data_IF_013728993689
#
_entry.id   IF_013728993689
#
_cell.length_a   1.000
_cell.length_b   1.000
_cell.length_c   1.000
_cell.angle_alpha   90.00
_cell.angle_beta   90.00
_cell.angle_gamma   90.00
#
_symmetry.space_group_name_H-M   'P 1'
#
loop_
_entity.id
_entity.type
_entity.pdbx_description
1 polymer ?
#
# COMPACT_ATOMS: atom_id res chain seq x y z
N UNK A 1 4.21 -28.23 0.87
CA UNK A 1 5.41 -28.22 0.27
C UNK A 1 5.66 -26.58 0.54
N UNK A 2 6.73 -26.44 1.46
CA UNK A 2 6.83 -24.93 1.85
C UNK A 2 7.70 -24.67 0.76
N UNK A 3 7.37 -23.71 -0.49
CA UNK A 3 7.66 -23.07 -1.54
C UNK A 3 8.44 -21.69 -0.29
N UNK A 4 10.23 -21.57 -0.78
CA UNK A 4 10.74 -20.93 -0.21
C UNK A 4 10.32 -19.40 -0.74
N UNK A 5 9.65 -18.91 -0.11
CA UNK A 5 8.93 -17.64 -0.81
C UNK A 5 10.34 -16.53 -0.68
N UNK A 6 10.52 -16.14 -2.17
CA UNK A 6 11.67 -15.33 -2.01
C UNK A 6 10.70 -13.67 -1.60
N UNK A 7 10.80 -12.90 -0.54
CA UNK A 7 9.96 -12.35 0.20
C UNK A 7 10.24 -11.12 -0.70
N UNK A 8 10.86 -10.63 -2.07
CA UNK A 8 11.15 -9.56 -2.70
C UNK A 8 10.78 -10.00 -4.14
N UNK A 9 10.13 -9.32 -4.85
CA UNK A 9 9.82 -8.72 -6.37
C UNK A 9 10.91 -7.65 -6.85
N UNK A 10 10.90 -7.71 -8.66
CA UNK A 10 11.53 -6.72 -8.97
C UNK A 10 10.73 -6.30 -9.95
N UNK A 11 10.56 -5.10 -9.98
CA UNK A 11 9.57 -4.04 -10.34
C UNK A 11 10.15 -3.13 -11.08
N UNK A 12 10.42 -2.36 -12.25
CA UNK A 12 10.99 -1.75 -12.65
C UNK A 12 12.35 -1.27 -12.35
N UNK A 13 13.05 -2.20 -12.42
CA UNK A 13 14.57 -2.55 -11.87
C UNK A 13 14.46 -2.40 -9.66
N UNK A 14 13.58 -1.92 -9.20
CA UNK A 14 13.42 -1.75 -7.83
C UNK A 14 13.13 -3.13 -7.44
N UNK A 15 13.60 -3.38 -5.85
CA UNK A 15 13.40 -4.48 -5.26
C UNK A 15 12.61 -4.15 -4.03
N UNK A 16 10.97 -4.51 -4.25
CA UNK A 16 10.26 -4.74 -3.01
C UNK A 16 10.12 -5.66 -2.60
N UNK A 17 10.12 -5.12 -1.38
CA UNK A 17 9.61 -6.35 -0.55
C UNK A 17 8.39 -6.87 -0.22
N UNK A 18 8.25 -8.15 0.05
CA UNK A 18 6.92 -8.62 0.61
C UNK A 18 6.59 -9.26 1.90
N UNK A 19 5.78 -8.93 2.78
CA UNK A 19 4.92 -9.64 3.65
C UNK A 19 4.08 -9.93 4.30
N UNK A 20 4.05 -11.23 4.69
CA UNK A 20 2.87 -12.21 4.57
C UNK A 20 2.13 -12.04 6.11
N UNK A 21 0.86 -11.75 6.05
CA UNK A 21 0.21 -11.34 7.29
C UNK A 21 -1.22 -12.31 7.11
N UNK A 22 -1.48 -12.96 7.80
CA UNK A 22 -2.92 -13.47 7.85
C UNK A 22 -3.38 -14.11 6.58
N UNK A 23 -2.37 -14.70 5.83
CA UNK A 23 -2.76 -15.54 4.34
C UNK A 23 -2.58 -14.58 3.00
N UNK A 24 -2.91 -12.92 3.42
CA UNK A 24 -2.59 -12.38 2.76
C UNK A 24 -0.97 -11.69 2.39
N UNK A 25 -0.80 -11.20 0.93
CA UNK A 25 0.64 -10.73 0.89
C UNK A 25 0.95 -9.34 0.93
N UNK A 26 1.34 -8.27 1.30
CA UNK A 26 1.79 -6.99 1.45
C UNK A 26 2.81 -6.51 0.54
N UNK A 27 2.54 -5.26 -0.10
CA UNK A 27 3.55 -4.73 -0.85
C UNK A 27 4.52 -3.72 0.17
N UNK A 28 5.84 -3.38 0.02
CA UNK A 28 6.60 -2.37 0.95
C UNK A 28 6.58 -1.22 0.01
N UNK A 29 5.68 -0.22 -0.03
CA UNK A 29 5.31 1.29 -0.30
C UNK A 29 6.77 2.29 -0.79
N UNK A 30 7.26 1.92 0.53
CA UNK A 30 8.42 2.67 0.68
C UNK A 30 9.78 2.23 -0.60
N UNK A 31 10.11 1.16 -0.48
CA UNK A 31 10.71 0.41 -1.59
C UNK A 31 10.31 0.66 -3.09
N UNK A 32 9.29 1.21 -3.16
CA UNK A 32 9.01 1.58 -4.74
C UNK A 32 9.40 2.83 -4.69
N UNK A 33 9.95 3.96 -3.89
CA UNK A 33 10.16 5.26 -4.20
C UNK A 33 11.70 5.32 -3.71
N UNK A 34 12.41 4.82 -2.66
CA UNK A 34 13.59 4.22 -2.03
C UNK A 34 14.65 5.02 -3.32
N UNK A 35 14.70 4.92 -4.47
CA UNK A 35 15.43 5.56 -5.40
C UNK A 35 15.22 7.12 -6.08
N UNK A 36 14.15 7.47 -5.57
CA UNK A 36 13.84 8.76 -6.56
C UNK A 36 13.89 9.77 -5.13
N UNK A 37 14.60 10.62 -5.86
CA UNK A 37 15.10 11.86 -5.18
C UNK A 37 14.51 12.40 -4.43
N UNK A 38 13.91 12.99 -3.41
CA UNK A 38 12.79 14.05 -3.43
C UNK A 38 12.56 13.97 -1.46
N UNK A 39 11.33 14.64 -0.68
CA UNK A 39 10.82 14.44 0.27
C UNK A 39 9.96 13.81 0.27
N UNK A 40 9.41 13.39 1.12
CA UNK A 40 7.89 12.73 1.39
C UNK A 40 7.12 12.41 0.36
N UNK A 41 7.66 11.14 -0.44
CA UNK A 41 6.64 10.68 -2.26
C UNK A 41 5.74 10.56 -1.52
N UNK A 42 5.34 9.14 -0.21
CA UNK A 42 4.33 8.34 0.16
C UNK A 42 3.45 9.19 0.69
N UNK A 43 4.13 9.92 1.69
CA UNK A 43 3.36 11.22 2.21
C UNK A 43 2.63 12.38 1.05
N UNK A 44 2.91 12.91 0.10
CA UNK A 44 2.48 13.59 -0.98
C UNK A 44 1.49 12.47 -1.83
N UNK A 45 1.97 11.28 -2.11
CA UNK A 45 0.77 10.13 -2.32
C UNK A 45 -0.61 10.59 -1.85
N UNK A 46 -0.21 9.94 -0.29
CA UNK A 46 -1.26 10.26 0.55
C UNK A 46 -2.34 11.43 0.48
N UNK A 47 -1.96 12.67 0.70
CA UNK A 47 -2.50 13.66 0.50
C UNK A 47 -3.59 13.86 -0.64
N UNK A 48 -3.35 13.35 -1.71
CA UNK A 48 -4.20 13.67 -2.71
C UNK A 48 -5.55 12.95 -2.41
N UNK A 49 -6.53 14.18 -2.34
CA UNK A 49 -7.84 13.46 -1.84
C UNK A 49 -7.78 12.08 -2.75
N UNK A 50 -8.06 12.15 -4.63
CA UNK A 50 -8.43 11.65 -5.33
C UNK A 50 -7.97 10.20 -5.14
N UNK A 51 -6.76 9.95 -4.52
CA UNK A 51 -6.02 8.83 -4.10
C UNK A 51 -6.83 8.03 -2.94
N UNK A 52 -6.88 9.24 -1.88
CA UNK A 52 -7.35 8.43 -0.52
C UNK A 52 -8.43 7.77 -0.82
N UNK A 53 -9.32 8.64 -1.60
CA UNK A 53 -11.23 8.50 -1.87
C UNK A 53 -10.48 7.37 -2.69
N UNK A 54 -10.00 6.84 -3.69
CA UNK A 54 -9.74 5.99 -4.45
C UNK A 54 -9.27 4.90 -3.52
N UNK A 55 -8.48 4.85 -2.82
CA UNK A 55 -8.28 3.42 -1.78
C UNK A 55 -9.73 3.26 -0.71
N UNK A 56 -10.06 4.39 -0.20
CA UNK A 56 -11.71 3.96 0.40
C UNK A 56 -12.03 3.25 0.11
N UNK A 57 -12.85 3.67 -1.42
CA UNK A 57 -13.80 2.95 -2.31
C UNK A 57 -13.24 1.59 -2.50
N UNK A 58 -11.99 1.08 -2.78
CA UNK A 58 -11.41 0.06 -3.05
C UNK A 58 -11.49 -0.77 -1.66
N UNK A 59 -11.17 -0.28 -0.34
CA UNK A 59 -11.43 -0.87 0.72
C UNK A 59 -12.92 -1.38 1.07
N UNK A 60 -13.89 -0.20 1.18
CA UNK A 60 -15.47 -0.47 1.14
C UNK A 60 -15.69 -1.51 0.39
N UNK A 61 -14.99 -2.19 -0.70
CA UNK A 61 -15.36 -3.13 -2.07
C UNK A 61 -14.74 -4.59 -0.54
N UNK A 62 -13.20 -4.96 -1.02
CA UNK A 62 -12.61 -5.69 -0.67
C UNK A 62 -12.19 -6.12 0.87
N UNK A 63 -12.76 -4.77 1.86
CA UNK A 63 -12.34 -5.13 2.99
C UNK A 63 -13.85 -5.27 3.92
N UNK A 64 -14.55 -6.63 4.37
CA UNK A 64 -15.68 -6.75 5.08
C UNK A 64 -15.54 -5.79 6.72
N UNK A 65 -14.49 -5.72 7.06
CA UNK A 65 -13.70 -4.99 8.23
C UNK A 65 -13.58 -3.33 8.42
N UNK A 66 -14.28 -3.63 6.84
CA UNK A 66 -13.66 -1.73 6.39
C UNK A 66 -14.43 -0.59 7.45
N UNK A 67 -13.64 0.92 7.79
CA UNK A 67 -14.04 1.69 8.59
C UNK A 67 -14.56 2.41 8.28
N UNK A 68 -15.82 2.90 7.91
CA UNK A 68 -16.43 4.12 7.29
C UNK A 68 -16.59 4.89 7.75
N UNK A 69 -16.69 5.25 9.19
CA UNK A 69 -16.56 6.08 9.96
C UNK A 69 -15.54 7.19 10.67
N UNK A 70 -14.32 6.28 10.92
CA UNK A 70 -13.46 6.88 10.78
C UNK A 70 -12.16 6.74 9.87
N UNK A 71 -13.07 6.67 8.50
CA UNK A 71 -12.53 7.27 7.30
C UNK A 71 -12.71 8.30 6.94
N UNK A 72 -14.03 8.36 7.15
CA UNK A 72 -14.66 10.16 6.75
C UNK A 72 -13.94 11.07 7.45
N UNK A 73 -12.69 10.80 8.12
CA UNK A 73 -12.03 11.12 8.96
C UNK A 73 -10.63 12.45 8.00
N UNK A 74 -10.58 11.52 7.04
CA UNK A 74 -9.73 11.54 5.89
C UNK A 74 -10.12 12.42 4.55
N UNK A 75 -11.16 12.33 4.96
CA UNK A 75 -11.90 12.99 3.74
C UNK A 75 -12.06 14.90 3.99
N UNK A 76 -12.15 15.15 5.42
CA UNK A 76 -12.36 16.50 5.30
C UNK A 76 -11.11 16.99 5.76
#
# INVERSE_FOLDING_TARGET
>A
MFFKKNNQIKVQDKLINISQISNEDYICLTDMVKAEEGVDHIKNWMRNRNRVEFLGLWEFINNEDFKDVEFDTFKN
#
